data_IF_435885433830
#
_entry.id   IF_435885433830
#
_cell.length_a   1.000
_cell.length_b   1.000
_cell.length_c   1.000
_cell.angle_alpha   90.00
_cell.angle_beta   90.00
_cell.angle_gamma   90.00
#
_symmetry.space_group_name_H-M   'P 1'
#
loop_
_entity.id
_entity.type
_entity.pdbx_description
1 polymer ?
#
# COMPACT_ATOMS: atom_id res chain seq x y z
N UNK A 1 16.13 16.31 -8.66
CA UNK A 1 15.02 17.19 -7.73
C UNK A 1 15.18 15.94 -6.27
N UNK A 2 14.39 16.45 -4.95
CA UNK A 2 14.96 16.03 -3.70
C UNK A 2 14.09 14.66 -4.03
N UNK A 3 12.93 14.66 -5.07
CA UNK A 3 12.31 13.19 -4.92
C UNK A 3 13.26 11.99 -5.90
N UNK A 4 13.86 12.22 -6.58
CA UNK A 4 14.04 11.31 -7.41
C UNK A 4 15.71 10.60 -6.90
N UNK A 5 16.38 11.67 -5.30
CA UNK A 5 17.05 10.42 -4.58
C UNK A 5 16.63 10.09 -3.34
N UNK A 6 14.94 10.27 -3.22
CA UNK A 6 14.22 8.99 -2.38
C UNK A 6 14.25 7.74 -2.84
N UNK A 7 14.87 6.57 -1.23
CA UNK A 7 14.82 5.60 -1.50
C UNK A 7 14.41 4.84 -0.53
N UNK A 8 13.19 5.35 0.11
CA UNK A 8 12.42 4.85 0.88
C UNK A 8 11.17 5.98 1.02
N UNK A 9 9.91 5.28 0.93
CA UNK A 9 8.76 5.87 1.44
C UNK A 9 8.26 5.23 2.81
N UNK A 10 8.04 6.54 3.64
CA UNK A 10 7.60 5.69 5.22
C UNK A 10 5.99 6.41 5.56
N UNK A 11 5.43 6.16 5.90
CA UNK A 11 3.94 6.72 6.49
C UNK A 11 3.46 6.12 7.99
N UNK A 12 3.87 7.00 9.22
CA UNK A 12 3.27 6.42 10.42
C UNK A 12 2.02 7.05 10.79
N UNK A 13 0.54 6.31 10.62
CA UNK A 13 -0.80 6.65 10.44
C UNK A 13 -0.85 7.87 9.78
N UNK A 14 -0.18 7.62 7.99
CA UNK A 14 -0.60 8.81 7.30
C UNK A 14 -2.10 8.65 6.61
N UNK A 15 -2.70 9.21 7.45
CA UNK A 15 -4.62 9.40 7.58
C UNK A 15 -4.96 9.32 5.73
N UNK A 16 -5.68 10.37 5.38
CA UNK A 16 -6.19 10.33 3.81
C UNK A 16 -4.93 9.79 2.62
N UNK A 17 -3.56 10.20 3.23
CA UNK A 17 -2.26 10.14 2.60
C UNK A 17 -2.06 8.53 2.16
N UNK A 18 -2.49 7.59 3.07
CA UNK A 18 -2.04 6.38 2.97
C UNK A 18 -2.02 5.66 1.87
N UNK A 19 -2.52 5.84 0.82
CA UNK A 19 -2.53 5.28 -0.33
C UNK A 19 -1.45 5.62 -1.05
N UNK A 20 -1.91 6.87 -1.07
CA UNK A 20 -1.22 7.59 -1.84
C UNK A 20 0.50 7.54 -1.72
N UNK A 21 1.31 7.57 -0.44
CA UNK A 21 2.23 6.69 0.13
C UNK A 21 2.73 6.09 -0.48
N UNK A 22 1.67 4.54 -0.73
CA UNK A 22 2.33 3.85 -1.05
C UNK A 22 2.25 3.99 -3.01
N UNK A 23 1.49 4.11 -3.42
CA UNK A 23 1.53 5.27 -4.89
C UNK A 23 2.71 5.82 -5.30
N UNK A 24 3.11 6.54 -4.27
CA UNK A 24 4.37 7.31 -4.40
C UNK A 24 5.67 6.29 -4.47
N UNK A 25 6.00 5.05 -3.78
CA UNK A 25 6.81 4.69 -3.55
C UNK A 25 6.74 3.84 -4.53
N UNK A 26 5.37 3.01 -5.46
CA UNK A 26 5.46 2.25 -6.56
C UNK A 26 6.25 2.91 -7.77
N UNK A 27 5.47 4.37 -7.84
CA UNK A 27 6.16 4.97 -8.94
C UNK A 27 7.29 5.58 -8.93
N UNK A 28 7.78 5.73 -8.03
CA UNK A 28 9.61 5.58 -7.45
C UNK A 28 10.40 4.37 -7.89
N UNK A 29 9.85 3.76 -8.00
CA UNK A 29 10.23 1.81 -7.56
C UNK A 29 11.30 1.79 -6.37
N UNK A 30 10.67 2.44 -5.33
CA UNK A 30 11.38 2.35 -4.23
C UNK A 30 10.41 1.61 -3.06
N UNK A 31 11.27 1.07 -2.39
CA UNK A 31 10.31 0.40 -0.87
C UNK A 31 9.45 1.23 0.29
N UNK A 32 8.97 0.77 0.51
CA UNK A 32 7.78 1.76 1.38
C UNK A 32 7.47 0.58 3.12
N UNK A 33 7.59 1.54 3.73
CA UNK A 33 6.93 1.15 5.27
C UNK A 33 5.81 1.89 5.23
N UNK A 34 4.48 1.54 5.64
CA UNK A 34 3.31 2.50 5.96
C UNK A 34 2.34 1.33 7.22
N UNK A 35 2.14 2.83 8.11
CA UNK A 35 1.21 2.10 9.39
C UNK A 35 -0.40 2.72 9.13
N UNK A 36 -0.68 1.80 8.18
CA UNK A 36 -2.53 2.49 8.25
C UNK A 36 -3.23 2.93 9.52
N UNK A 37 -4.03 3.29 9.73
CA UNK A 37 -4.82 4.14 10.78
C UNK A 37 -6.38 4.14 10.72
N UNK A 38 -6.56 5.12 9.74
CA UNK A 38 -8.42 5.88 9.76
C UNK A 38 -8.57 5.42 7.83
N UNK A 39 -9.97 5.16 8.09
CA UNK A 39 -10.80 4.92 6.68
C UNK A 39 -11.79 5.43 6.43
N UNK A 40 -11.09 6.49 5.21
CA UNK A 40 -12.79 7.18 4.71
C UNK A 40 -13.37 6.83 3.51
N UNK A 41 -14.41 6.15 3.61
CA UNK A 41 -15.12 5.80 2.80
C UNK A 41 -15.55 6.90 1.53
N UNK A 42 -16.26 7.78 1.82
CA UNK A 42 -17.14 9.12 1.26
C UNK A 42 -15.95 9.64 0.66
N UNK A 43 -14.71 9.61 0.83
CA UNK A 43 -13.38 10.50 0.39
C UNK A 43 -12.78 9.52 -0.42
N UNK A 44 -12.61 8.65 -0.37
CA UNK A 44 -12.08 7.04 -1.68
C UNK A 44 -13.23 6.04 -1.83
N UNK A 45 -14.20 7.03 -2.79
CA UNK A 45 -15.46 5.87 -3.45
C UNK A 45 -14.91 5.03 -4.14
N UNK A 46 -13.67 5.59 -4.76
CA UNK A 46 -13.34 4.36 -5.60
C UNK A 46 -12.77 3.09 -5.25
N UNK A 47 -12.26 3.38 -3.93
CA UNK A 47 -11.68 1.91 -3.35
C UNK A 47 -12.96 0.91 -2.68
N UNK A 48 -12.59 -0.69 -3.46
CA UNK A 48 -13.66 -1.46 -3.51
C UNK A 48 -12.59 -2.88 -3.07
N UNK A 49 -13.54 -3.46 -2.04
CA UNK A 49 -13.54 -5.22 -1.62
C UNK A 49 -12.33 -5.59 -2.99
N UNK A 50 -12.46 -7.08 -3.00
CA UNK A 50 -12.40 -8.24 -4.09
C UNK A 50 -13.92 -8.30 -4.46
N UNK A 51 -15.10 -8.34 -3.07
CA UNK A 51 -16.42 -8.38 -3.76
C UNK A 51 -16.89 -7.09 -4.39
N UNK A 52 -16.18 -6.13 -4.63
CA UNK A 52 -16.70 -4.64 -5.53
C UNK A 52 -17.83 -4.27 -4.26
N UNK A 53 -17.37 -3.87 -2.60
CA UNK A 53 -17.94 -3.51 -2.02
C UNK A 53 -17.00 -2.63 -1.33
N UNK A 54 -17.61 -0.95 -1.03
CA UNK A 54 -16.89 0.11 -0.45
C UNK A 54 -15.97 -0.72 0.54
N UNK A 55 -14.29 -0.42 0.63
CA UNK A 55 -13.69 -0.28 1.67
C UNK A 55 -14.24 0.68 2.58
N UNK A 56 -15.32 -0.11 3.83
CA UNK A 56 -15.52 1.04 4.56
C UNK A 56 -14.89 -0.06 5.94
N UNK A 57 -13.80 -0.62 6.47
CA UNK A 57 -13.75 -0.96 7.37
C UNK A 57 -12.27 -0.99 7.71
N UNK A 58 -11.18 -0.91 8.40
CA UNK A 58 -9.97 -0.68 8.65
C UNK A 58 -8.74 -2.27 7.70
N UNK A 59 -9.68 -3.43 8.48
CA UNK A 59 -8.97 -4.83 7.90
C UNK A 59 -9.23 -4.88 6.37
N UNK A 60 -10.32 -4.46 5.92
CA UNK A 60 -11.17 -4.13 4.15
C UNK A 60 -9.58 -3.39 3.62
N UNK A 61 -9.34 -2.18 4.25
CA UNK A 61 -8.19 -1.54 4.07
C UNK A 61 -6.69 -2.20 4.00
N UNK A 62 -6.56 -2.56 5.02
CA UNK A 62 -5.63 -3.46 4.94
C UNK A 62 -5.00 -4.79 3.69
N UNK A 63 -6.24 -5.11 3.63
CA UNK A 63 -6.20 -6.22 2.45
C UNK A 63 -6.46 -5.55 1.34
N UNK A 64 -6.86 -4.39 0.78
CA UNK A 64 -7.38 -3.88 -0.02
C UNK A 64 -5.82 -3.20 -0.79
N UNK A 65 -4.70 -2.71 0.77
CA UNK A 65 -3.46 -2.21 0.10
C UNK A 65 -2.45 -3.54 -0.07
N UNK A 66 -3.06 -4.67 0.26
CA UNK A 66 -2.28 -6.17 0.03
C UNK A 66 -2.23 -6.50 -1.01
N UNK A 67 -3.70 -6.04 -1.56
CA UNK A 67 -4.06 -6.56 -3.41
C UNK A 67 -3.31 -5.56 -4.10
N UNK A 68 -3.28 -4.23 -3.77
CA UNK A 68 -2.54 -3.57 -4.36
C UNK A 68 -0.85 -3.36 -5.01
N UNK A 69 -0.65 -4.57 -3.83
CA UNK A 69 1.52 -4.61 -4.20
C UNK A 69 1.54 -5.74 -4.20
N UNK A 70 2.06 -6.63 -4.87
CA UNK A 70 2.50 -8.14 -4.50
C UNK A 70 3.78 -8.46 -4.02
N UNK A 71 3.57 -9.03 -3.01
CA UNK A 71 4.97 -9.27 -2.13
C UNK A 71 4.94 -7.89 -1.13
N UNK A 72 3.75 -7.98 -0.51
CA UNK A 72 3.52 -7.07 0.26
C UNK A 72 3.64 -7.57 1.87
N UNK A 73 5.08 -7.29 2.55
CA UNK A 73 5.15 -8.09 4.02
C UNK A 73 4.07 -7.42 5.16
N UNK A 74 4.01 -7.93 6.16
CA UNK A 74 3.28 -7.38 7.43
C UNK A 74 4.22 -7.27 8.36
N UNK A 75 4.10 -6.76 9.39
CA UNK A 75 4.89 -6.45 10.97
C UNK A 75 3.83 -5.61 11.64
N UNK A 76 4.33 -6.19 13.15
CA UNK A 76 3.10 -5.89 14.09
C UNK A 76 4.14 -4.73 14.71
N UNK A 77 3.81 -3.62 15.24
CA UNK A 77 4.80 -2.62 16.02
C UNK A 77 4.41 -2.65 17.54
N UNK A 78 5.15 -3.16 18.23
CA UNK A 78 4.66 -3.54 19.78
C UNK A 78 4.87 -2.07 20.71
N UNK A 79 3.76 -1.72 20.37
CA UNK A 79 3.46 -0.41 21.21
C UNK A 79 2.76 -1.10 22.34
N UNK A 80 3.03 -1.23 23.64
CA UNK A 80 2.99 -1.87 24.88
C UNK A 80 1.52 -0.99 24.91
N UNK A 81 0.69 -1.33 25.58
CA UNK A 81 -0.86 -0.72 25.97
C UNK A 81 -0.64 0.05 27.28
N UNK A 82 0.58 1.19 27.09
CA UNK A 82 0.72 1.79 28.08
C UNK A 82 -0.36 3.07 28.24
N UNK A 83 -1.38 3.48 29.10
CA UNK A 83 -2.64 4.15 29.41
C UNK A 83 -3.82 3.80 28.67
N UNK A 84 -3.75 2.64 27.99
CA UNK A 84 -5.29 1.80 27.69
C UNK A 84 -6.17 1.80 29.15
N UNK A 85 -7.26 2.36 28.87
CA UNK A 85 -8.18 2.05 29.79
C UNK A 85 -8.80 0.98 29.86
N UNK A 86 -9.13 -0.16 31.31
CA UNK A 86 -9.84 -1.41 31.47
C UNK A 86 -11.10 -1.06 30.58
N UNK A 87 -10.50 -2.19 30.04
CA UNK A 87 -11.69 -2.99 28.21
C UNK A 87 -11.33 -2.28 27.17
N UNK A 88 -10.10 -1.58 26.70
CA UNK A 88 -9.68 -0.69 25.49
C UNK A 88 -8.92 -1.99 24.92
N UNK A 89 -9.04 -2.48 23.73
CA UNK A 89 -8.19 -3.01 22.87
C UNK A 89 -7.10 -2.17 22.42
N UNK A 90 -5.53 -3.18 22.59
CA UNK A 90 -4.25 -2.04 22.16
C UNK A 90 -4.83 -1.79 20.32
N UNK A 91 -4.41 -0.23 20.01
CA UNK A 91 -4.70 0.19 18.41
C UNK A 91 -3.69 -0.81 17.48
N UNK A 92 -4.58 -1.71 16.60
CA UNK A 92 -3.16 -2.67 16.14
C UNK A 92 -2.66 -1.63 15.14
N UNK A 93 -1.54 -1.89 15.37
CA UNK A 93 0.24 -1.12 14.65
C UNK A 93 0.66 -2.09 14.13
N UNK A 94 -0.20 -2.14 12.76
CA UNK A 94 0.63 -3.17 11.72
C UNK A 94 1.02 -2.32 10.71
N UNK A 95 2.35 -2.37 10.37
CA UNK A 95 3.06 -1.86 9.09
C UNK A 95 2.89 -3.22 8.18
N UNK A 96 2.54 -2.13 6.70
CA UNK A 96 2.57 -2.97 5.71
C UNK A 96 4.13 -2.12 5.01
N UNK A 97 4.61 -3.58 4.56
CA UNK A 97 6.17 -2.98 4.15
C UNK A 97 6.56 -3.30 3.01
N UNK A 98 7.50 -3.48 1.94
CA UNK A 98 8.19 -3.93 1.16
C UNK A 98 9.83 -3.52 1.03
N UNK A 99 10.34 -4.86 0.75
CA UNK A 99 11.94 -4.31 1.03
C UNK A 99 12.36 -4.23 -0.87
N UNK A 100 13.97 -4.19 -0.75
CA UNK A 100 14.47 -3.70 -2.22
C UNK A 100 14.26 -4.80 -3.26
N UNK A 101 14.33 -6.01 -2.87
CA UNK A 101 13.36 -7.24 -3.55
C UNK A 101 12.27 -7.19 -4.21
N UNK A 102 11.54 -6.79 -3.19
CA UNK A 102 9.67 -7.05 -3.79
C UNK A 102 9.84 -6.02 -4.21
N UNK A 103 10.60 -5.22 -4.98
CA UNK A 103 10.32 -4.16 -5.87
C UNK A 103 11.02 -3.82 -6.86
N UNK A 104 11.97 -4.23 -7.14
CA UNK A 104 12.77 -4.96 -8.10
C UNK A 104 12.55 -5.41 -9.46
N UNK A 105 12.70 -5.21 -10.81
CA UNK A 105 12.34 -5.92 -11.69
C UNK A 105 13.66 -7.33 -11.69
N UNK A 106 13.48 -8.54 -11.13
CA UNK A 106 13.94 -9.80 -11.11
C UNK A 106 13.23 -10.56 -10.35
N UNK A 107 12.17 -10.50 -9.78
CA UNK A 107 11.22 -12.09 -9.92
C UNK A 107 9.49 -12.08 -10.27
N UNK A 108 9.98 -12.09 -11.59
CA UNK A 108 8.98 -12.30 -12.42
C UNK A 108 8.16 -13.60 -11.80
N UNK A 109 7.09 -13.89 -11.32
CA UNK A 109 6.23 -14.76 -11.68
C UNK A 109 4.61 -14.43 -11.55
N UNK A 110 3.97 -13.86 -11.52
CA UNK A 110 2.57 -14.01 -11.63
C UNK A 110 1.97 -12.88 -12.89
N UNK A 111 1.90 -13.30 -14.13
CA UNK A 111 0.66 -12.66 -15.29
C UNK A 111 -0.23 -11.90 -14.22
N UNK A 112 -0.16 -10.84 -14.71
CA UNK A 112 -1.12 -9.48 -14.66
C UNK A 112 -2.68 -10.70 -15.32
N UNK A 113 -3.04 -11.31 -14.96
CA UNK A 113 -3.93 -11.92 -15.22
C UNK A 113 -5.31 -10.62 -16.18
N UNK A 114 -6.10 -10.76 -17.02
CA UNK A 114 -6.25 -9.35 -18.55
C UNK A 114 -7.63 -9.79 -18.20
N UNK A 115 -8.25 -9.46 -16.79
CA UNK A 115 -9.93 -9.35 -16.35
C UNK A 115 -9.78 -7.91 -15.07
N UNK A 116 -10.48 -7.38 -15.91
CA UNK A 116 -10.73 -6.23 -14.72
C UNK A 116 -9.54 -4.81 -15.35
N UNK A 117 -9.45 -4.30 -16.47
CA UNK A 117 -9.48 -2.82 -17.16
C UNK A 117 -10.74 -2.90 -17.57
N UNK A 118 -11.02 -1.72 -16.80
CA UNK A 118 -11.87 -0.84 -16.81
C UNK A 118 -11.50 0.28 -16.33
N UNK A 119 -10.80 0.89 -16.95
CA UNK A 119 -10.14 2.76 -16.20
C UNK A 119 -9.46 2.53 -15.06
N UNK A 120 -8.14 1.99 -15.41
CA UNK A 120 -6.54 2.26 -15.35
C UNK A 120 -5.67 3.02 -16.52
N UNK A 121 -5.36 4.09 -16.33
CA UNK A 121 -4.68 4.93 -17.18
C UNK A 121 -3.31 3.47 -17.52
N UNK A 122 -3.03 3.36 -18.83
CA UNK A 122 -1.65 2.61 -19.13
C UNK A 122 -0.93 3.03 -18.27
N UNK A 123 -0.12 2.24 -17.52
CA UNK A 123 0.88 2.33 -16.89
C UNK A 123 2.25 2.48 -18.12
N UNK A 124 3.01 3.61 -18.37
CA UNK A 124 4.00 3.95 -19.26
C UNK A 124 4.77 2.50 -19.12
N UNK A 125 4.47 1.73 -20.45
CA UNK A 125 5.40 0.80 -20.84
C UNK A 125 7.23 1.93 -21.28
N UNK A 126 8.19 1.07 -20.42
CA UNK A 126 9.03 1.59 -21.21
C UNK A 126 8.88 1.80 -22.31
N UNK A 127 9.51 2.35 -23.31
CA UNK A 127 10.53 2.07 -24.81
C UNK A 127 11.63 1.49 -24.65
N UNK A 128 11.66 0.29 -25.13
CA UNK A 128 13.13 -0.50 -25.49
C UNK A 128 13.73 -0.01 -26.85
N UNK A 129 14.30 1.15 -25.70
CA UNK A 129 15.49 1.45 -27.14
C UNK A 129 16.36 0.29 -26.66
N UNK A 130 16.75 -0.26 -28.37
CA UNK A 130 17.62 -1.11 -28.59
C UNK A 130 17.87 -0.44 -29.80
N UNK A 131 19.56 -0.25 -30.14
CA UNK A 131 20.73 -0.23 -30.73
C UNK A 131 20.02 1.04 -31.56
#
# INVERSE_FOLDING_TARGET
STLERTRLVVGFHPDQATEAAVDLALALRVPFAVVPCCVFPSLFPHRRTREGKPVASYDEFVEYLRAKVAGVRTAELPFGGHGLRAGEEPPRSIVLYTLPEDIAPGVSSLECSPRHALDAPPCPARARENA
#
